data_IF_182070822170
#
_entry.id   IF_182070822170
#
_cell.length_a   1.000
_cell.length_b   1.000
_cell.length_c   1.000
_cell.angle_alpha   90.00
_cell.angle_beta   90.00
_cell.angle_gamma   90.00
#
_symmetry.space_group_name_H-M   'P 1'
#
loop_
_entity.id
_entity.type
_entity.pdbx_description
1 polymer ?
#
# COMPACT_ATOMS: atom_id res chain seq x y z
N UNK A 1 -1.48 -18.49 11.44
CA UNK A 1 -2.82 -18.04 11.35
C UNK A 1 -2.74 -18.43 9.92
N UNK A 2 -4.26 -18.91 9.65
CA UNK A 2 -5.10 -19.60 8.74
C UNK A 2 -5.33 -18.43 7.30
N UNK A 3 -5.57 -17.67 7.59
CA UNK A 3 -6.14 -16.42 7.35
C UNK A 3 -5.06 -15.87 5.71
N UNK A 4 -5.93 -15.61 4.92
CA UNK A 4 -4.82 -14.55 3.89
C UNK A 4 -4.75 -13.08 4.98
N UNK A 5 -3.44 -12.46 4.29
CA UNK A 5 -2.86 -11.19 4.92
C UNK A 5 -2.76 -10.20 3.90
N UNK A 6 -3.20 -9.02 4.55
CA UNK A 6 -2.55 -8.00 3.99
C UNK A 6 -1.25 -7.18 4.54
N UNK A 7 -0.21 -6.48 4.08
CA UNK A 7 0.90 -6.19 4.10
C UNK A 7 0.91 -4.99 3.94
N UNK A 8 1.02 -3.34 4.70
CA UNK A 8 1.54 -2.60 4.00
C UNK A 8 2.62 -2.05 5.32
N UNK A 9 3.87 -1.41 4.26
CA UNK A 9 4.75 -0.41 5.15
C UNK A 9 4.16 0.34 5.76
N UNK A 10 4.92 0.61 7.23
CA UNK A 10 4.27 2.49 7.70
C UNK A 10 5.15 3.42 7.20
N UNK A 11 6.21 3.26 5.96
CA UNK A 11 6.65 4.43 5.37
C UNK A 11 6.06 4.70 4.21
N UNK A 12 4.54 3.98 3.80
CA UNK A 12 4.35 4.11 2.73
C UNK A 12 2.44 4.80 2.70
N UNK A 13 2.87 5.72 1.83
CA UNK A 13 1.63 6.54 1.49
C UNK A 13 1.15 5.91 -0.08
N UNK A 14 -0.57 5.99 -0.22
CA UNK A 14 -0.74 5.41 -1.14
C UNK A 14 -2.22 6.33 -1.55
N UNK A 15 -2.17 6.60 -2.82
CA UNK A 15 -3.50 7.69 -2.80
C UNK A 15 -3.86 7.04 -4.36
N UNK A 16 -5.26 7.36 -4.88
CA UNK A 16 -5.67 7.19 -5.64
C UNK A 16 -6.91 6.71 -5.87
N UNK A 17 -8.45 7.04 -6.57
CA UNK A 17 -9.52 6.74 -6.43
C UNK A 17 -9.70 4.98 -6.87
N UNK A 18 -8.44 4.71 -7.53
CA UNK A 18 -8.71 3.23 -8.37
C UNK A 18 -8.17 2.09 -6.95
N UNK A 19 -7.25 2.45 -5.78
CA UNK A 19 -7.11 1.88 -5.16
C UNK A 19 -8.04 0.95 -4.52
N UNK A 20 -8.42 1.38 -3.71
CA UNK A 20 -9.65 0.60 -3.14
C UNK A 20 -10.28 -0.44 -3.53
N UNK A 21 -10.52 -0.30 -5.20
CA UNK A 21 -11.20 -1.23 -5.86
C UNK A 21 -10.21 -2.48 -6.12
N UNK A 22 -9.28 -1.89 -6.70
CA UNK A 22 -8.45 -2.61 -6.96
C UNK A 22 -7.43 -3.67 -5.52
N UNK A 23 -7.30 -2.98 -4.29
CA UNK A 23 -6.95 -4.04 -3.05
C UNK A 23 -8.13 -4.70 -2.95
N UNK A 24 -9.39 -4.25 -2.85
CA UNK A 24 -11.10 -5.01 -2.84
C UNK A 24 -10.49 -6.35 -3.23
N UNK A 25 -10.38 -6.37 -4.62
CA UNK A 25 -10.78 -7.64 -5.99
C UNK A 25 -8.70 -8.11 -5.36
N UNK A 26 -7.92 -7.45 -4.87
CA UNK A 26 -6.94 -8.77 -4.40
C UNK A 26 -6.85 -9.57 -3.05
N UNK A 27 -7.92 -9.31 -2.19
CA UNK A 27 -8.33 -10.23 -1.10
C UNK A 27 -9.33 -11.16 -1.32
N UNK A 28 -9.87 -11.21 -2.65
CA UNK A 28 -10.52 -12.49 -2.95
C UNK A 28 -9.58 -14.00 -3.49
N UNK A 29 -8.25 -13.44 -3.29
CA UNK A 29 -7.45 -14.34 -3.88
C UNK A 29 -7.68 -15.43 -2.85
N UNK A 30 -7.64 -16.76 -2.87
CA UNK A 30 -7.76 -18.10 -1.83
C UNK A 30 -6.22 -18.30 -1.92
N UNK A 31 -5.41 -18.39 -3.13
CA UNK A 31 -4.25 -19.04 -3.57
C UNK A 31 -3.46 -17.90 -3.69
N UNK A 32 -1.75 -17.89 -3.18
CA UNK A 32 -0.75 -17.00 -3.65
C UNK A 32 -0.49 -15.79 -3.08
N UNK A 33 -0.29 -14.79 -4.28
CA UNK A 33 0.46 -13.45 -3.76
C UNK A 33 0.33 -12.53 -4.89
N UNK A 34 -0.34 -11.12 -4.30
CA UNK A 34 -0.12 -9.98 -5.21
C UNK A 34 0.88 -8.96 -4.58
N UNK A 35 1.73 -8.61 -5.54
CA UNK A 35 2.67 -7.51 -5.77
C UNK A 35 1.88 -6.13 -6.13
N UNK A 36 2.56 -5.37 -6.04
CA UNK A 36 1.85 -3.97 -6.10
C UNK A 36 2.94 -3.05 -7.08
N UNK A 37 3.13 -2.83 -8.47
CA UNK A 37 4.22 -2.07 -9.22
C UNK A 37 3.80 -0.76 -8.99
N UNK A 38 4.69 -0.12 -9.55
CA UNK A 38 4.70 1.86 -9.49
C UNK A 38 5.86 2.12 -10.59
N UNK A 39 5.60 2.42 -11.51
CA UNK A 39 6.99 3.19 -12.39
C UNK A 39 7.69 4.05 -11.76
N UNK A 40 8.73 3.99 -11.26
CA UNK A 40 9.76 5.31 -10.92
C UNK A 40 11.35 4.92 -11.43
N UNK A 41 12.25 6.50 -11.23
CA UNK A 41 12.98 6.49 -12.08
C UNK A 41 14.00 5.79 -10.93
N UNK A 42 13.83 6.12 -9.14
CA UNK A 42 15.23 5.26 -8.63
C UNK A 42 14.63 4.12 -8.27
N UNK A 43 15.03 3.31 -8.89
CA UNK A 43 15.39 2.09 -8.88
C UNK A 43 15.85 1.24 -8.11
N UNK A 44 17.02 1.88 -8.00
CA UNK A 44 17.96 1.19 -6.90
C UNK A 44 17.88 1.60 -5.56
N UNK A 45 16.16 2.18 -5.09
CA UNK A 45 15.90 2.05 -3.93
C UNK A 45 15.27 0.61 -3.53
N UNK A 46 14.78 0.03 -4.08
CA UNK A 46 13.63 -0.78 -4.02
C UNK A 46 13.39 -1.93 -5.03
N UNK A 47 12.78 -2.93 -4.32
CA UNK A 47 12.52 -4.53 -5.09
C UNK A 47 12.43 -3.97 -6.41
N UNK A 48 12.73 -4.26 -7.71
CA UNK A 48 12.15 -4.24 -9.15
C UNK A 48 11.68 -5.45 -9.45
N UNK A 49 10.88 -5.45 -10.30
CA UNK A 49 10.46 -6.55 -11.56
C UNK A 49 10.91 -5.93 -12.67
N UNK A 50 10.96 -7.27 -13.35
CA UNK A 50 12.09 -7.49 -14.79
C UNK A 50 11.32 -7.44 -15.85
N UNK A 51 10.21 -7.82 -16.46
CA UNK A 51 9.30 -8.31 -17.55
C UNK A 51 10.43 -8.82 -18.71
N UNK A 52 9.81 -9.64 -19.53
CA UNK A 52 10.30 -10.34 -21.26
C UNK A 52 9.26 -9.32 -21.61
N UNK A 53 9.66 -9.68 -22.98
CA UNK A 53 8.76 -9.03 -24.26
C UNK A 53 7.37 -9.61 -24.03
N UNK A 54 7.13 -11.15 -23.79
CA UNK A 54 5.56 -11.62 -23.88
C UNK A 54 4.86 -10.41 -22.16
N UNK A 55 5.65 -9.70 -21.18
CA UNK A 55 5.12 -9.55 -19.90
C UNK A 55 5.10 -10.66 -19.33
N UNK A 56 5.80 -11.31 -19.47
CA UNK A 56 6.53 -12.49 -18.10
C UNK A 56 7.37 -11.90 -17.05
N UNK A 57 7.49 -12.31 -16.19
CA UNK A 57 8.41 -12.00 -15.00
C UNK A 57 10.07 -12.57 -14.95
N UNK A 58 10.06 -11.99 -15.73
CA UNK A 58 11.90 -12.41 -15.94
C UNK A 58 13.10 -12.41 -14.84
N UNK A 59 12.81 -11.77 -13.91
CA UNK A 59 13.38 -11.88 -12.58
C UNK A 59 12.87 -10.52 -11.63
N UNK A 60 13.11 -10.73 -10.04
CA UNK A 60 12.88 -9.93 -9.26
C UNK A 60 14.17 -9.64 -8.52
N UNK A 61 14.52 -7.96 -8.04
CA UNK A 61 15.70 -7.98 -7.33
C UNK A 61 15.66 -7.04 -6.61
N UNK A 62 16.15 -7.25 -5.12
CA UNK A 62 16.23 -6.25 -4.68
C UNK A 62 17.17 -5.26 -4.75
N UNK A 63 16.93 -4.20 -4.69
CA UNK A 63 17.76 -2.63 -4.57
C UNK A 63 19.13 -2.98 -6.30
N UNK A 64 18.69 -3.50 -7.68
CA UNK A 64 19.84 -3.62 -7.75
C UNK A 64 20.41 -2.20 -8.55
N UNK A 65 21.65 -2.38 -8.54
CA UNK A 65 22.71 -1.28 -8.91
C UNK A 65 22.34 -1.21 -10.53
N UNK A 66 22.16 -2.04 -11.16
CA UNK A 66 21.33 -1.75 -12.89
C UNK A 66 20.66 -2.87 -13.11
N UNK A 67 19.65 -1.46 -13.96
CA UNK A 67 18.03 -2.56 -14.18
C UNK A 67 18.15 -1.95 -15.52
N UNK A 68 17.05 -2.23 -16.42
CA UNK A 68 16.38 -1.74 -17.60
C UNK A 68 15.07 -1.87 -17.00
N UNK A 69 14.58 -2.09 -16.12
CA UNK A 69 13.08 -1.68 -15.48
C UNK A 69 12.81 -0.39 -14.96
N UNK A 70 11.86 -0.02 -14.98
CA UNK A 70 11.04 1.02 -13.83
C UNK A 70 10.02 0.91 -12.93
N UNK A 71 10.02 -0.56 -12.98
CA UNK A 71 9.15 -0.96 -11.97
C UNK A 71 9.23 -1.32 -10.54
N UNK A 72 8.82 -0.47 -9.97
CA UNK A 72 9.52 -0.90 -8.38
C UNK A 72 8.25 -1.40 -7.72
N UNK A 73 8.42 -2.30 -6.93
CA UNK A 73 7.78 -3.16 -5.98
C UNK A 73 7.38 -2.20 -4.68
N UNK A 74 5.88 -1.21 -4.52
CA UNK A 74 5.53 -0.62 -3.49
C UNK A 74 5.40 -1.37 -2.10
N UNK A 75 5.26 -0.49 -1.23
CA UNK A 75 5.66 -1.69 0.22
C UNK A 75 4.18 -1.83 0.52
N UNK A 76 2.97 -2.45 -0.35
CA UNK A 76 1.71 -3.45 -0.52
C UNK A 76 1.83 -4.15 -1.20
N UNK A 77 1.37 -5.66 -0.04
CA UNK A 77 1.13 -6.87 -0.13
C UNK A 77 -0.03 -7.63 -0.46
N UNK A 78 -0.54 -8.56 -0.93
CA UNK A 78 -1.64 -9.31 -0.68
C UNK A 78 -1.18 -11.09 -0.55
N UNK A 79 -1.25 -11.59 0.49
CA UNK A 79 -0.75 -13.22 0.53
C UNK A 79 -1.83 -13.97 0.86
N UNK A 80 -2.20 -15.37 0.18
CA UNK A 80 -2.23 -16.49 0.67
C UNK A 80 -1.98 -16.88 2.53
N UNK A 81 -2.92 -17.60 3.10
CA UNK A 81 -2.36 -18.35 4.31
C UNK A 81 -1.14 -18.90 4.02
N UNK A 82 -0.34 -19.29 3.28
CA UNK A 82 0.98 -19.77 3.59
C UNK A 82 2.13 -18.70 3.48
N UNK A 83 1.79 -17.37 3.58
CA UNK A 83 2.91 -16.62 3.65
C UNK A 83 4.07 -16.75 4.91
N UNK A 84 3.03 -17.08 6.17
CA UNK A 84 3.86 -17.18 7.70
C UNK A 84 4.76 -18.50 7.56
N UNK A 85 4.38 -19.17 6.94
CA UNK A 85 4.80 -21.12 6.44
C UNK A 85 6.37 -20.37 5.58
N UNK A 86 6.06 -19.45 4.13
CA UNK A 86 7.40 -19.50 3.63
C UNK A 86 8.24 -18.24 4.11
N UNK A 87 7.40 -17.45 4.83
CA UNK A 87 8.49 -16.76 5.67
C UNK A 87 9.05 -17.14 6.93
N UNK A 88 8.97 -17.82 7.54
CA UNK A 88 9.92 -18.83 8.45
C UNK A 88 11.23 -19.25 7.59
N UNK A 89 10.97 -19.63 6.27
CA UNK A 89 11.70 -20.27 5.62
C UNK A 89 12.89 -19.31 5.38
N UNK A 90 12.75 -18.13 5.23
CA UNK A 90 13.65 -17.48 4.62
C UNK A 90 15.04 -16.81 5.46
N UNK A 91 16.13 -16.74 4.28
CA UNK A 91 17.61 -16.82 5.53
C UNK A 91 18.09 -14.89 4.90
N UNK A 92 19.00 -14.80 5.84
CA UNK A 92 19.18 -13.12 6.18
C UNK A 92 20.16 -13.23 4.64
N UNK A 93 20.01 -12.37 3.65
CA UNK A 93 20.46 -11.82 2.55
C UNK A 93 21.74 -11.52 2.99
N UNK A 94 23.20 -11.20 2.31
CA UNK A 94 24.55 -10.02 2.32
C UNK A 94 23.96 -9.30 3.56
N UNK A 95 22.81 -8.91 3.24
CA UNK A 95 22.66 -6.87 3.97
C UNK A 95 22.40 -7.71 5.73
N UNK A 96 22.42 -9.08 5.70
CA UNK A 96 21.94 -9.38 6.99
C UNK A 96 20.50 -9.35 7.24
N UNK A 97 19.82 -9.20 6.47
CA UNK A 97 18.03 -8.54 6.44
C UNK A 97 17.08 -9.97 5.82
N UNK A 98 16.18 -9.53 6.48
CA UNK A 98 15.10 -10.93 5.75
C UNK A 98 14.48 -10.13 4.58
N UNK A 99 14.65 -10.57 3.66
CA UNK A 99 14.47 -9.42 2.19
C UNK A 99 12.80 -9.45 2.01
N UNK A 100 11.87 -9.19 1.70
CA UNK A 100 10.75 -9.27 1.42
C UNK A 100 10.40 -10.02 -0.59
N UNK A 101 11.58 -9.68 -1.27
CA UNK A 101 12.01 -9.93 -2.44
C UNK A 101 12.00 -11.07 -2.58
N UNK A 102 12.69 -12.14 -1.32
CA UNK A 102 12.78 -13.52 -1.27
C UNK A 102 11.99 -13.96 -0.83
N UNK A 103 10.87 -13.58 -0.11
CA UNK A 103 9.13 -14.13 -0.10
C UNK A 103 8.40 -13.94 -1.61
N UNK A 104 8.98 -13.17 -2.16
CA UNK A 104 7.79 -13.22 -3.36
C UNK A 104 8.04 -13.87 -4.61
N UNK A 105 10.00 -13.76 -4.16
CA UNK A 105 10.16 -14.99 -5.40
C UNK A 105 9.97 -16.76 -5.04
N UNK A 106 9.92 -16.92 -3.80
CA UNK A 106 8.74 -18.25 -3.55
C UNK A 106 7.68 -18.42 -4.06
N UNK A 107 6.66 -17.52 -3.98
CA UNK A 107 5.68 -17.42 -5.07
C UNK A 107 5.89 -17.31 -6.35
N UNK A 108 6.87 -17.23 -7.05
CA UNK A 108 7.16 -16.65 -8.22
C UNK A 108 7.46 -18.06 -8.36
N UNK A 109 8.41 -18.59 -8.19
CA UNK A 109 8.86 -20.23 -8.42
C UNK A 109 7.68 -20.84 -8.14
N UNK A 110 6.67 -20.89 -7.71
CA UNK A 110 5.25 -21.54 -7.31
C UNK A 110 4.02 -21.12 -8.36
N UNK A 111 4.49 -20.31 -9.60
CA UNK A 111 4.10 -19.50 -10.62
C UNK A 111 2.59 -19.24 -9.99
N UNK A 112 2.51 -18.90 -8.45
CA UNK A 112 1.80 -18.32 -7.66
C UNK A 112 1.26 -16.79 -7.87
N UNK A 113 2.42 -16.09 -8.38
CA UNK A 113 2.80 -14.88 -7.92
C UNK A 113 1.61 -13.72 -8.86
N UNK A 114 1.00 -13.11 -8.79
CA UNK A 114 0.01 -12.03 -9.27
C UNK A 114 1.04 -10.76 -9.51
N UNK A 115 0.91 -10.03 -10.51
CA UNK A 115 1.17 -8.39 -10.56
C UNK A 115 0.73 -8.00 -10.42
N UNK A 116 0.00 -6.59 -9.61
CA UNK A 116 -1.01 -5.56 -9.97
C UNK A 116 -0.16 -4.16 -10.16
N UNK A 117 -0.32 -3.91 -11.18
CA UNK A 117 0.31 -2.00 -12.04
C UNK A 117 -0.79 -1.36 -11.35
N UNK A 118 0.09 -0.10 -10.81
CA UNK A 118 -1.36 0.95 -10.29
C UNK A 118 -0.83 1.95 -11.56
N UNK A 119 -2.08 2.33 -11.68
CA UNK A 119 -2.60 3.34 -12.72
C UNK A 119 -2.51 4.70 -12.59
N UNK A 120 -2.40 5.34 -14.26
CA UNK A 120 -2.57 6.83 -14.03
C UNK A 120 -3.11 7.17 -12.70
N UNK A 121 -3.00 8.29 -12.23
CA UNK A 121 -4.15 8.82 -10.98
C UNK A 121 -3.92 8.15 -9.57
N UNK A 122 -2.38 7.10 -9.92
CA UNK A 122 -2.10 6.99 -8.09
C UNK A 122 -0.92 7.10 -7.58
N UNK A 123 -0.79 8.00 -6.73
CA UNK A 123 0.39 8.57 -6.38
C UNK A 123 0.95 7.46 -5.52
N UNK A 124 2.20 7.46 -5.07
CA UNK A 124 2.67 6.37 -4.52
C UNK A 124 4.23 7.45 -3.64
N UNK A 125 4.34 7.16 -2.44
CA UNK A 125 5.72 8.04 -1.72
C UNK A 125 6.27 7.32 -1.02
N UNK A 126 7.43 6.87 -0.42
CA UNK A 126 8.02 5.94 0.45
C UNK A 126 8.53 7.00 1.25
N UNK A 127 8.34 7.11 2.76
CA UNK A 127 9.03 8.41 3.38
C UNK A 127 10.49 7.77 3.85
N UNK A 128 10.98 8.04 3.55
CA UNK A 128 12.55 7.59 3.56
C UNK A 128 13.30 8.13 4.62
N UNK A 129 12.68 9.58 4.71
CA UNK A 129 13.81 10.66 4.80
C UNK A 129 12.74 11.92 5.56
N UNK A 130 13.01 13.67 5.67
CA UNK A 130 12.59 14.42 6.24
C UNK A 130 12.00 15.15 5.46
N UNK A 131 12.64 15.18 3.52
CA UNK A 131 12.06 15.20 2.56
C UNK A 131 10.84 15.27 1.97
N UNK A 132 11.12 13.63 2.04
CA UNK A 132 9.83 13.13 1.36
C UNK A 132 9.05 12.83 2.59
N UNK A 133 8.88 13.25 4.25
CA UNK A 133 8.06 13.69 5.20
C UNK A 133 6.96 14.86 4.61
N UNK A 134 8.19 15.91 4.43
CA UNK A 134 7.38 17.60 4.16
C UNK A 134 6.47 17.04 3.19
N UNK A 135 7.40 16.76 1.51
CA UNK A 135 6.39 16.29 0.39
C UNK A 135 5.10 15.79 0.33
N UNK A 136 4.86 14.67 1.36
CA UNK A 136 3.64 13.39 1.77
C UNK A 136 2.91 14.68 2.40
N UNK A 137 2.93 15.48 3.66
CA UNK A 137 2.42 16.60 3.94
C UNK A 137 1.43 17.35 3.04
N UNK A 138 2.87 17.75 2.15
CA UNK A 138 2.49 19.20 1.26
C UNK A 138 1.35 18.51 0.32
N UNK A 139 1.55 17.06 -0.09
CA UNK A 139 0.47 16.62 -1.14
C UNK A 139 -0.76 16.69 -0.77
N UNK A 140 -0.63 16.18 0.83
CA UNK A 140 -2.04 15.69 1.66
C UNK A 140 -2.76 16.95 1.90
N UNK A 141 -1.73 17.93 2.34
CA UNK A 141 -2.39 19.20 2.22
C UNK A 141 -3.19 20.10 1.38
N UNK A 142 -2.33 19.79 0.39
CA UNK A 142 -3.00 20.62 -1.19
C UNK A 142 -4.18 19.71 -1.48
N UNK A 143 -4.43 18.40 -1.06
CA UNK A 143 -5.38 17.44 -1.82
C UNK A 143 -6.51 17.77 -0.91
N UNK A 144 -6.26 18.05 0.49
CA UNK A 144 -7.43 18.11 1.70
C UNK A 144 -8.22 19.65 0.73
N UNK A 145 -7.02 20.46 0.87
CA UNK A 145 -7.81 21.70 0.62
C UNK A 145 -8.93 22.15 -0.52
N UNK A 146 -8.25 21.37 -1.37
CA UNK A 146 -8.92 21.36 -2.87
C UNK A 146 -10.57 20.52 -3.07
N UNK A 147 -10.49 19.35 -2.30
CA UNK A 147 -11.56 18.57 -2.20
C UNK A 147 -12.20 18.23 -0.57
N UNK A 148 -11.90 19.24 0.13
CA UNK A 148 -12.82 19.88 1.33
C UNK A 148 -12.96 18.35 1.93
N UNK A 149 -12.32 17.83 1.51
CA UNK A 149 -12.40 16.00 2.43
C UNK A 149 -10.76 15.38 3.33
N UNK A 150 -11.07 14.77 4.06
CA UNK A 150 -9.71 14.06 5.10
C UNK A 150 -9.27 12.79 4.37
N UNK A 151 -7.82 13.01 3.74
CA UNK A 151 -7.24 11.72 3.59
C UNK A 151 -7.03 10.63 4.82
N UNK A 152 -7.69 9.43 4.75
CA UNK A 152 -7.47 8.54 5.87
C UNK A 152 -8.09 9.05 7.15
N UNK A 153 -9.64 9.77 6.77
CA UNK A 153 -10.03 10.12 7.68
C UNK A 153 -10.95 8.57 8.64
N UNK A 154 -10.38 7.59 9.53
CA UNK A 154 -10.48 6.81 10.18
C UNK A 154 -12.42 6.51 10.51
N UNK A 155 -13.02 7.55 10.87
CA UNK A 155 -14.20 7.94 11.47
C UNK A 155 -15.17 7.97 10.32
N UNK A 156 -15.18 8.72 8.85
CA UNK A 156 -15.54 8.50 7.43
C UNK A 156 -15.19 7.25 7.17
N UNK A 157 -14.38 6.43 7.28
CA UNK A 157 -14.30 4.95 6.25
C UNK A 157 -14.67 4.44 6.87
N UNK A 158 -14.87 4.50 8.44
CA UNK A 158 -15.72 3.35 9.01
C UNK A 158 -17.67 3.33 9.28
N UNK A 159 -17.41 4.87 9.17
CA UNK A 159 -19.12 5.31 8.72
C UNK A 159 -19.19 4.70 7.38
N UNK A 160 -19.12 5.05 6.57
CA UNK A 160 -19.26 4.71 4.93
C UNK A 160 -19.50 3.39 4.79
N UNK A 161 -18.54 2.39 5.71
CA UNK A 161 -18.25 1.32 5.49
C UNK A 161 -19.59 0.32 6.76
N UNK A 162 -20.11 1.17 7.40
CA UNK A 162 -21.11 0.90 7.96
C UNK A 162 -20.92 0.28 9.61
N UNK A 163 -19.39 0.34 9.66
CA UNK A 163 -18.77 -0.33 11.42
C UNK A 163 -19.12 0.18 12.25
N UNK A 164 -19.50 2.11 11.72
CA UNK A 164 -20.32 2.75 12.89
C UNK A 164 -21.26 3.68 13.02
N UNK A 165 -21.90 3.84 13.95
CA UNK A 165 -22.98 4.81 13.55
C UNK A 165 -22.51 6.29 13.65
N UNK A 166 -23.52 7.16 13.03
CA UNK A 166 -23.66 8.39 13.92
C UNK A 166 -23.48 9.15 15.19
N UNK A 167 -24.09 8.13 16.14
CA UNK A 167 -23.71 8.17 17.36
C UNK A 167 -22.24 8.20 17.97
N UNK A 168 -22.03 7.06 17.53
CA UNK A 168 -20.10 7.64 17.32
C UNK A 168 -19.43 8.66 17.16
N UNK A 169 -19.79 8.69 16.11
CA UNK A 169 -19.06 10.19 15.62
C UNK A 169 -19.50 11.15 16.42
N UNK A 170 -20.49 11.35 16.57
CA UNK A 170 -21.38 13.14 17.61
C UNK A 170 -20.39 12.21 18.46
N UNK A 171 -20.21 11.05 19.15
CA UNK A 171 -19.15 10.98 20.76
C UNK A 171 -17.70 11.60 20.77
N UNK A 172 -16.90 11.40 19.26
CA UNK A 172 -15.85 12.13 18.78
C UNK A 172 -16.06 13.19 18.78
N UNK A 173 -16.92 14.08 17.91
CA UNK A 173 -16.98 15.69 17.83
C UNK A 173 -16.79 15.89 19.52
N UNK A 174 -17.78 15.45 20.29
CA UNK A 174 -17.52 16.11 21.79
C UNK A 174 -16.21 15.93 22.54
N UNK A 175 -15.56 14.48 22.12
CA UNK A 175 -14.24 14.60 22.71
C UNK A 175 -13.03 15.59 21.88
N UNK A 176 -13.46 16.25 20.84
CA UNK A 176 -12.43 16.88 20.07
C UNK A 176 -12.57 18.08 19.74
N UNK A 177 -13.52 18.69 20.72
CA UNK A 177 -14.22 20.06 21.02
C UNK A 177 -13.73 21.35 19.88
N UNK A 178 -14.25 22.16 19.25
CA UNK A 178 -13.40 23.30 18.35
C UNK A 178 -11.88 22.88 17.72
N UNK A 179 -12.39 21.63 17.31
CA UNK A 179 -11.30 21.34 16.37
C UNK A 179 -11.48 21.43 14.82
N UNK A 180 -10.53 21.96 13.77
CA UNK A 180 -11.01 21.66 12.53
C UNK A 180 -11.55 20.14 11.84
N UNK A 181 -10.63 19.32 12.93
CA UNK A 181 -11.39 17.79 12.74
C UNK A 181 -12.66 17.33 12.86
N UNK A 182 -13.01 18.28 14.47
CA UNK A 182 -14.52 17.51 14.83
C UNK A 182 -15.70 18.92 13.62
N UNK A 183 -15.08 19.66 13.29
CA UNK A 183 -16.17 20.46 11.91
C UNK A 183 -16.33 19.74 10.98
N UNK A 184 -15.00 19.19 10.33
CA UNK A 184 -15.12 18.13 9.35
C UNK A 184 -16.30 17.04 9.87
N UNK A 185 -15.95 16.23 10.79
CA UNK A 185 -16.78 15.02 11.33
C UNK A 185 -18.58 15.46 11.53
N UNK A 186 -18.32 16.65 11.80
CA UNK A 186 -19.86 17.04 12.07
C UNK A 186 -20.58 17.33 10.66
N UNK A 187 -19.74 17.74 9.69
CA UNK A 187 -20.14 18.08 8.16
C UNK A 187 -20.20 16.53 7.39
N UNK A 188 -20.04 15.43 7.60
CA UNK A 188 -20.16 14.28 7.47
C UNK A 188 -21.39 13.71 7.81
N UNK A 189 -21.92 13.83 9.49
CA UNK A 189 -22.97 13.38 9.39
C UNK A 189 -24.30 13.88 9.33
N UNK A 190 -24.14 15.23 8.58
CA UNK A 190 -25.42 15.98 8.17
C UNK A 190 -25.50 15.98 6.97
N UNK A 191 -24.82 15.34 6.20
CA UNK A 191 -24.85 14.35 4.81
C UNK A 191 -25.41 13.04 5.03
#
# INVERSE_FOLDING_TARGET
GNDSVALILGDNFLYGSMLTPLIKKSFGLTNGANIYLYPNKNTSAYGVVELDKGNKIKRIVEKPKHTKSNLVIVGLYTFDKNVSKYARTLKPSKRKELEMVDLINIYNKKKSLNLVKLGRGSAWLDVGNFDDLHSISSFVKNIEDRQSYKIGCLEEISFNNGWITKKNIRNRINKFKKSIYSKYLNDIIKN
#
